data_IF_616460783672
#
_entry.id   IF_616460783672
#
_cell.length_a   1.000
_cell.length_b   1.000
_cell.length_c   1.000
_cell.angle_alpha   90.00
_cell.angle_beta   90.00
_cell.angle_gamma   90.00
#
_symmetry.space_group_name_H-M   'P 1'
#
loop_
_entity.id
_entity.type
_entity.pdbx_description
1 polymer ?
#
# COMPACT_ATOMS: atom_id res chain seq x y z
N UNK A 1 -4.36 3.11 21.62
CA UNK A 1 -5.72 2.65 20.47
C UNK A 1 -4.85 2.00 19.89
N UNK A 2 -5.87 1.30 18.78
CA UNK A 2 -5.38 0.27 17.82
C UNK A 2 -5.51 1.09 17.00
N UNK A 3 -4.87 0.69 15.83
CA UNK A 3 -5.00 1.55 13.97
C UNK A 3 -6.14 2.00 13.56
N UNK A 4 -6.11 3.08 13.27
CA UNK A 4 -7.37 3.89 12.81
C UNK A 4 -7.18 3.79 11.03
N UNK A 5 -8.25 4.49 9.91
CA UNK A 5 -7.68 4.43 8.93
C UNK A 5 -8.98 5.10 8.45
N UNK A 6 -8.84 6.17 7.71
CA UNK A 6 -10.01 7.51 7.36
C UNK A 6 -9.81 7.62 6.24
N UNK A 7 -10.95 7.80 5.18
CA UNK A 7 -11.11 8.04 3.40
C UNK A 7 -11.73 9.62 3.55
N UNK A 8 -11.19 10.46 2.73
CA UNK A 8 -11.90 11.93 2.91
C UNK A 8 -11.39 12.53 1.35
N UNK A 9 -12.10 13.46 0.95
CA UNK A 9 -11.66 14.22 0.09
C UNK A 9 -10.92 15.71 0.24
N UNK A 10 -9.93 16.02 -0.68
CA UNK A 10 -9.64 17.21 -0.07
C UNK A 10 -9.12 17.64 -2.10
N UNK A 11 -9.98 19.04 -2.14
CA UNK A 11 -9.51 19.59 -3.64
C UNK A 11 -9.69 18.48 -4.58
N UNK A 12 -11.26 17.72 -4.51
CA UNK A 12 -11.64 17.01 -5.52
C UNK A 12 -10.77 15.33 -5.78
N UNK A 13 -10.06 14.95 -5.03
CA UNK A 13 -8.95 14.13 -4.70
C UNK A 13 -8.87 12.97 -3.38
N UNK A 14 -9.61 11.55 -4.13
CA UNK A 14 -9.40 10.66 -2.71
C UNK A 14 -8.43 10.71 -2.31
N UNK A 15 -8.29 10.63 -0.85
CA UNK A 15 -7.08 10.23 0.24
C UNK A 15 -7.05 9.32 1.15
N UNK A 16 -6.54 8.54 2.04
CA UNK A 16 -6.39 7.80 3.03
C UNK A 16 -5.73 8.22 3.87
N UNK A 17 -5.49 8.44 5.33
CA UNK A 17 -5.11 8.84 5.95
C UNK A 17 -5.33 7.77 7.24
N UNK A 18 -3.56 6.79 7.53
CA UNK A 18 -4.04 5.77 8.60
C UNK A 18 -3.68 6.59 9.66
N UNK A 19 -3.55 6.37 10.90
CA UNK A 19 -2.63 6.42 12.05
C UNK A 19 -2.60 5.68 13.34
N UNK A 20 -1.05 5.19 13.29
CA UNK A 20 -1.09 3.90 14.14
C UNK A 20 0.70 4.68 14.55
N UNK A 21 0.48 3.15 16.43
CA UNK A 21 1.65 3.92 16.90
C UNK A 21 3.20 3.88 16.49
N UNK A 22 3.18 2.95 15.24
CA UNK A 22 4.46 2.55 15.09
C UNK A 22 4.66 3.44 13.65
N UNK A 23 5.55 4.07 13.16
CA UNK A 23 6.13 4.52 12.17
C UNK A 23 6.32 3.50 10.73
N UNK A 24 7.53 2.17 11.41
CA UNK A 24 8.20 1.78 10.59
C UNK A 24 6.97 0.79 9.20
N UNK A 25 6.05 0.53 9.68
CA UNK A 25 5.10 0.34 8.40
C UNK A 25 4.49 1.08 7.76
N UNK A 26 4.63 2.55 7.69
CA UNK A 26 4.10 3.51 6.99
C UNK A 26 5.79 3.67 6.40
N UNK A 27 6.90 4.14 6.75
CA UNK A 27 7.46 3.79 5.84
C UNK A 27 8.15 3.13 4.60
N UNK A 28 8.00 1.51 4.69
CA UNK A 28 7.75 0.24 4.17
C UNK A 28 6.78 0.46 2.73
N UNK A 29 5.52 1.00 3.59
CA UNK A 29 4.74 1.41 2.15
C UNK A 29 5.02 2.68 1.52
N UNK A 30 5.86 3.92 1.86
CA UNK A 30 6.38 5.10 1.02
C UNK A 30 7.48 4.26 0.11
N UNK A 31 8.55 3.61 0.75
CA UNK A 31 9.22 3.02 0.20
C UNK A 31 8.68 2.01 -1.06
N UNK A 32 8.37 1.27 -0.87
CA UNK A 32 7.59 0.63 -2.24
C UNK A 32 6.76 1.71 -3.51
N UNK A 33 5.71 2.35 -2.77
CA UNK A 33 5.41 3.42 -3.10
C UNK A 33 6.23 4.32 -4.49
N UNK A 34 7.54 4.42 -3.66
CA UNK A 34 8.99 5.52 -4.77
C UNK A 34 9.68 4.78 -5.47
N UNK A 35 9.80 3.16 -4.95
CA UNK A 35 10.75 2.24 -5.83
C UNK A 35 10.22 1.46 -6.35
N UNK A 36 9.24 0.43 -5.88
CA UNK A 36 8.80 -0.65 -6.79
C UNK A 36 7.43 -0.22 -7.48
N UNK A 37 6.89 0.72 -7.55
CA UNK A 37 5.72 1.19 -8.51
C UNK A 37 5.85 0.52 -9.77
N UNK A 38 4.75 0.34 -10.28
CA UNK A 38 4.51 0.49 -12.10
C UNK A 38 3.56 0.01 -12.47
N UNK A 39 3.57 -0.11 -14.03
CA UNK A 39 2.33 -0.28 -14.12
C UNK A 39 1.50 -1.61 -13.97
N UNK A 40 2.39 -2.67 -13.67
CA UNK A 40 2.00 -4.06 -13.80
C UNK A 40 2.43 -4.43 -12.06
N UNK A 41 2.25 -3.21 -11.20
CA UNK A 41 2.48 -3.24 -10.00
C UNK A 41 1.83 -1.88 -9.42
N UNK A 42 0.47 -2.17 -9.43
CA UNK A 42 0.16 -0.71 -9.18
C UNK A 42 0.01 -0.72 -7.13
N UNK A 43 1.13 0.15 -6.82
CA UNK A 43 0.45 0.59 -5.24
C UNK A 43 0.50 1.75 -5.27
N UNK A 44 -0.61 2.66 -4.49
CA UNK A 44 -1.14 3.86 -4.43
C UNK A 44 0.20 5.00 -3.52
N UNK A 45 0.14 5.98 -4.63
CA UNK A 45 0.95 6.89 -4.04
C UNK A 45 1.17 7.28 -2.17
N UNK A 46 1.92 7.15 -1.97
CA UNK A 46 2.29 7.63 -0.49
C UNK A 46 2.71 8.93 -0.79
N UNK A 47 1.86 9.60 -0.28
CA UNK A 47 2.37 11.38 0.06
C UNK A 47 2.56 12.11 1.08
N UNK A 48 2.90 11.54 2.13
CA UNK A 48 3.17 11.86 3.21
C UNK A 48 3.42 10.76 4.63
N UNK A 49 4.31 10.54 4.98
CA UNK A 49 4.49 9.58 6.54
C UNK A 49 5.34 10.71 7.51
N UNK A 50 4.66 10.73 8.31
CA UNK A 50 5.41 11.29 9.84
C UNK A 50 4.59 11.39 11.40
N UNK A 51 4.99 11.77 12.18
CA UNK A 51 4.54 11.68 13.32
C UNK A 51 3.72 12.53 13.54
N UNK A 52 2.01 12.44 14.50
CA UNK A 52 1.23 13.30 14.97
C UNK A 52 1.93 14.05 16.38
N UNK A 53 2.45 12.88 17.21
CA UNK A 53 2.84 13.44 18.42
C UNK A 53 3.83 12.26 19.40
N UNK A 54 4.11 12.41 19.72
CA UNK A 54 5.17 11.32 20.43
C UNK A 54 5.03 9.98 20.74
N UNK A 55 3.59 9.68 19.93
CA UNK A 55 3.16 7.91 20.19
C UNK A 55 2.56 7.64 18.54
N UNK A 56 2.14 8.50 18.28
CA UNK A 56 1.35 8.41 17.32
C UNK A 56 1.97 8.92 15.99
N UNK A 57 1.83 8.11 14.78
CA UNK A 57 2.57 8.26 13.47
C UNK A 57 1.29 8.00 12.61
N UNK A 58 1.31 8.94 11.51
CA UNK A 58 0.41 8.66 9.98
C UNK A 58 1.32 8.49 8.72
N UNK A 59 0.34 7.91 8.05
CA UNK A 59 0.37 7.68 6.61
C UNK A 59 -0.56 8.31 5.29
N UNK A 60 -0.10 9.45 4.53
CA UNK A 60 -1.25 9.74 3.93
C UNK A 60 -0.79 9.20 2.49
N UNK A 61 -1.78 8.58 1.52
CA UNK A 61 -1.65 8.21 0.51
C UNK A 61 -3.12 9.08 -0.56
N UNK A 62 -3.16 8.28 -1.36
CA UNK A 62 -4.08 8.28 -2.86
C UNK A 62 -5.06 7.11 -2.30
N UNK A 63 -6.15 7.01 -2.33
CA UNK A 63 -7.52 6.11 -2.61
C UNK A 63 -7.35 5.48 -3.67
N UNK A 64 -7.04 3.85 -3.64
CA UNK A 64 -6.99 3.61 -5.22
C UNK A 64 -8.58 2.52 -5.06
N UNK A 65 -8.95 3.46 -6.45
CA UNK A 65 -9.90 2.88 -6.97
C UNK A 65 -10.36 0.99 -6.82
N UNK A 66 -11.74 0.65 -6.85
CA UNK A 66 -12.16 -0.39 -6.65
C UNK A 66 -12.76 -1.22 -5.60
N UNK A 67 -12.01 -2.56 -5.30
CA UNK A 67 -12.94 -3.26 -4.18
C UNK A 67 -11.84 -4.22 -3.61
N UNK A 68 -11.92 -5.04 -2.78
CA UNK A 68 -10.60 -5.61 -1.69
C UNK A 68 -11.14 -7.03 -2.42
N UNK A 69 -10.46 -8.10 -2.66
CA UNK A 69 -10.81 -9.50 -3.23
C UNK A 69 -11.32 -10.60 -2.11
N UNK A 70 -11.07 -9.61 -1.11
CA UNK A 70 -11.91 -10.57 0.43
C UNK A 70 -13.18 -10.18 0.54
N UNK A 71 -13.74 -8.88 -0.33
CA UNK A 71 -15.19 -8.49 -0.69
C UNK A 71 -16.00 -8.98 -1.91
N UNK A 72 -15.05 -9.70 -2.67
CA UNK A 72 -15.59 -10.08 -4.04
C UNK A 72 -16.51 -11.89 -3.73
N UNK A 73 -17.56 -11.98 -4.57
CA UNK A 73 -17.88 -13.13 -5.11
C UNK A 73 -17.49 -14.23 -5.06
N UNK A 74 -17.38 -15.82 -4.56
CA UNK A 74 -16.38 -16.65 -5.73
C UNK A 74 -16.41 -16.81 -6.71
N UNK A 75 -17.22 -16.40 -7.25
CA UNK A 75 -17.96 -16.31 -9.39
C UNK A 75 -16.68 -15.14 -9.81
N UNK A 76 -16.51 -13.88 -8.69
CA UNK A 76 -15.64 -13.14 -9.39
C UNK A 76 -14.30 -13.31 -9.38
N UNK A 77 -13.67 -13.67 -8.04
CA UNK A 77 -12.67 -14.19 -7.79
C UNK A 77 -12.03 -15.11 -9.05
N UNK A 78 -12.70 -15.95 -9.56
CA UNK A 78 -12.99 -17.32 -10.58
C UNK A 78 -11.84 -16.30 -11.96
N UNK A 79 -12.83 -15.32 -12.04
CA UNK A 79 -12.61 -14.33 -13.44
C UNK A 79 -11.19 -13.68 -13.22
N UNK A 80 -11.00 -13.17 -11.82
CA UNK A 80 -9.76 -12.76 -11.60
C UNK A 80 -8.06 -13.47 -11.41
N UNK A 81 -8.21 -14.86 -11.62
CA UNK A 81 -7.17 -15.63 -10.54
C UNK A 81 -5.98 -15.59 -12.10
N UNK A 82 -6.12 -15.54 -13.07
CA UNK A 82 -4.64 -15.48 -14.74
C UNK A 82 -4.36 -14.25 -14.19
N UNK A 83 -5.00 -12.42 -14.04
CA UNK A 83 -4.88 -11.21 -13.64
C UNK A 83 -4.04 -11.34 -12.40
N UNK A 84 -4.53 -12.53 -10.92
CA UNK A 84 -3.55 -12.55 -9.94
C UNK A 84 -2.27 -13.01 -9.82
N UNK A 85 -2.20 -14.43 -10.71
CA UNK A 85 -1.06 -15.00 -11.02
C UNK A 85 -0.01 -13.85 -11.49
N UNK A 86 -0.81 -13.40 -12.82
CA UNK A 86 0.28 -12.36 -13.45
C UNK A 86 0.97 -11.44 -12.53
N UNK A 87 0.17 -10.75 -11.72
CA UNK A 87 0.29 -9.63 -10.39
C UNK A 87 1.20 -10.27 -9.04
N UNK A 88 1.29 -11.67 -9.07
CA UNK A 88 2.02 -12.09 -8.09
C UNK A 88 3.36 -12.19 -8.70
N UNK A 89 3.57 -13.19 -10.06
CA UNK A 89 4.89 -13.10 -10.55
C UNK A 89 5.24 -11.65 -11.16
N UNK A 90 5.00 -10.45 -11.28
CA UNK A 90 5.59 -9.56 -11.19
C UNK A 90 5.87 -9.17 -9.79
N UNK A 91 5.42 -9.35 -9.27
CA UNK A 91 6.05 -8.99 -7.50
C UNK A 91 6.92 -10.31 -7.38
N UNK A 92 7.41 -11.42 -7.47
CA UNK A 92 8.05 -12.19 -7.65
C UNK A 92 9.09 -11.59 -8.09
N UNK A 93 9.48 -11.27 -9.91
CA UNK A 93 10.27 -10.65 -10.40
C UNK A 93 10.48 -9.03 -10.41
N UNK A 94 10.25 -8.14 -9.25
CA UNK A 94 10.61 -7.32 -9.22
C UNK A 94 12.09 -6.85 -8.95
N UNK A 95 12.17 -5.83 -9.65
CA UNK A 95 13.83 -5.56 -9.78
C UNK A 95 13.99 -4.63 -8.35
N UNK A 96 14.99 -5.52 -7.46
CA UNK A 96 15.68 -4.99 -5.98
C UNK A 96 16.71 -4.74 -6.21
N UNK A 97 17.08 -3.96 -7.57
CA UNK A 97 18.75 -3.94 -7.44
C UNK A 97 18.50 -2.27 -6.65
N UNK A 98 19.92 -2.37 -5.68
CA UNK A 98 20.16 -1.37 -4.66
C UNK A 98 19.04 -1.45 -3.25
N UNK A 99 18.52 -2.76 -3.11
CA UNK A 99 18.42 -3.22 -1.71
C UNK A 99 19.21 -4.32 -1.67
N UNK A 100 19.58 -4.54 0.09
CA UNK A 100 20.36 -5.78 0.70
C UNK A 100 19.71 -6.39 2.02
N UNK A 101 19.87 -7.13 2.08
CA UNK A 101 19.36 -8.46 3.50
C UNK A 101 18.68 -9.16 2.76
N UNK A 102 17.59 -10.11 3.71
CA UNK A 102 16.56 -11.33 3.82
C UNK A 102 15.64 -10.71 4.62
N UNK A 103 14.05 -10.92 4.42
CA UNK A 103 13.73 -11.17 5.46
C UNK A 103 13.12 -9.63 5.59
N UNK A 104 12.42 -8.99 6.84
CA UNK A 104 11.71 -8.03 7.25
C UNK A 104 12.95 -6.87 6.69
N UNK A 105 12.21 -6.10 6.35
CA UNK A 105 12.49 -4.59 6.22
C UNK A 105 12.59 -4.18 7.75
N UNK A 106 14.44 -4.48 8.45
CA UNK A 106 15.04 -4.28 9.48
C UNK A 106 15.23 -2.42 9.87
#
# INVERSE_FOLDING_TARGET
LASQAFAFTQAGQQRVLRVNRRLEGFQKDAFVSQRLTGPDLPVPEVLAVGQIDAVHAYCLSRLAAGVRLTDLMPSQVDRLVEQLLTLLITVANTDLAGTTGYGWFD
#
